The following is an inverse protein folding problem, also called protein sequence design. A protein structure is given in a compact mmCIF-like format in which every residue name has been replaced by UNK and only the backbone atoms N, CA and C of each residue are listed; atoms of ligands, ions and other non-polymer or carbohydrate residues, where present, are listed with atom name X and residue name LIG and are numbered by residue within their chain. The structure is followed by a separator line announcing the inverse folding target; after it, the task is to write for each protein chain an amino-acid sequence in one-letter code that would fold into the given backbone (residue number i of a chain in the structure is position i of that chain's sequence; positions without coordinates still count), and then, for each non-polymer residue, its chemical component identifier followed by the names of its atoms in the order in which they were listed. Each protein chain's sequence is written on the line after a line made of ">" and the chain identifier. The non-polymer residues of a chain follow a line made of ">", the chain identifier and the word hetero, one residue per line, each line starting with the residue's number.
data_IF_309184536127
#
_entry.id   IF_309184536127
#
_cell.length_a   1.000
_cell.length_b   1.000
_cell.length_c   1.000
_cell.angle_alpha   90.00
_cell.angle_beta   90.00
_cell.angle_gamma   90.00
#
_symmetry.space_group_name_H-M   'P 1'
#
loop_
_entity.id
_entity.type
_entity.pdbx_description
1 polymer ?
#
# COMPACT_ATOMS: atom_id res chain seq x y z
N UNK A 1 3.79 -19.13 10.03
CA UNK A 1 3.93 -18.10 8.68
C UNK A 1 5.97 -18.26 8.90
N UNK A 2 6.28 -18.26 7.59
CA UNK A 2 8.13 -18.78 7.33
C UNK A 2 8.57 -17.06 7.79
N UNK A 3 8.54 -16.84 8.66
CA UNK A 3 9.39 -15.62 8.76
C UNK A 3 10.94 -15.53 8.83
N UNK A 4 11.62 -16.66 8.04
CA UNK A 4 12.86 -16.50 7.91
C UNK A 4 13.04 -16.20 6.05
N UNK A 5 11.79 -16.07 5.26
CA UNK A 5 11.57 -16.21 4.36
C UNK A 5 11.00 -14.52 4.36
N UNK A 6 10.99 -13.54 4.96
CA UNK A 6 10.52 -12.16 5.06
C UNK A 6 11.46 -11.45 3.88
N UNK A 7 10.48 -10.77 3.08
CA UNK A 7 11.22 -9.79 2.34
C UNK A 7 10.62 -8.03 2.95
N UNK A 8 11.60 -7.03 2.09
CA UNK A 8 11.59 -6.23 2.82
C UNK A 8 11.38 -5.48 1.32
N UNK A 9 10.64 -4.21 1.14
CA UNK A 9 10.14 -3.92 -0.09
C UNK A 9 10.15 -2.36 0.09
N UNK A 10 11.29 -1.48 0.00
CA UNK A 10 11.89 -0.07 0.52
C UNK A 10 12.85 0.13 -0.78
N UNK A 11 12.86 2.04 -0.25
CA UNK A 11 12.55 2.88 0.76
C UNK A 11 11.21 3.38 0.84
N UNK A 12 10.22 2.88 2.02
CA UNK A 12 9.26 3.78 2.26
C UNK A 12 9.36 4.57 3.67
N UNK A 13 8.82 5.52 3.25
CA UNK A 13 8.38 6.50 4.34
C UNK A 13 7.48 6.66 4.88
N UNK A 14 7.32 6.91 6.11
CA UNK A 14 5.75 7.01 7.26
C UNK A 14 6.09 7.89 8.32
N UNK A 15 4.71 9.06 8.58
CA UNK A 15 4.90 10.39 9.40
C UNK A 15 4.53 9.29 10.18
N UNK A 16 5.17 9.40 11.85
CA UNK A 16 5.04 8.96 12.42
C UNK A 16 5.20 9.90 13.75
N UNK A 17 4.45 10.48 14.87
CA UNK A 17 4.16 11.68 15.33
C UNK A 17 4.23 12.70 14.79
N UNK A 18 4.20 13.15 13.91
CA UNK A 18 5.01 14.10 12.61
C UNK A 18 5.90 14.36 12.33
N UNK A 19 6.76 13.21 12.58
CA UNK A 19 8.09 12.95 12.13
C UNK A 19 8.11 11.82 10.80
N UNK A 20 8.63 11.87 9.35
CA UNK A 20 8.63 11.29 8.65
C UNK A 20 9.42 10.27 9.05
N UNK A 21 9.85 8.71 9.11
CA UNK A 21 10.70 8.15 9.39
C UNK A 21 10.71 7.16 8.35
N UNK A 22 11.97 6.65 7.47
CA UNK A 22 12.24 5.62 6.77
C UNK A 22 11.81 4.17 7.37
N UNK A 23 11.11 3.54 6.36
CA UNK A 23 11.19 1.97 5.94
C UNK A 23 11.33 0.88 5.56
N UNK A 24 9.84 0.02 5.19
CA UNK A 24 9.82 -0.61 4.54
C UNK A 24 8.82 -1.65 4.98
N UNK A 25 7.76 -2.43 3.34
CA UNK A 25 6.61 -2.94 3.71
C UNK A 25 7.86 -4.39 3.93
N UNK A 26 7.10 -5.17 4.64
CA UNK A 26 7.38 -6.30 5.35
C UNK A 26 5.95 -7.54 4.75
N UNK A 27 6.92 -8.33 3.76
CA UNK A 27 6.28 -8.89 2.93
C UNK A 27 6.85 -10.66 3.63
N UNK A 28 5.88 -11.55 4.08
CA UNK A 28 5.81 -12.94 4.12
C UNK A 28 5.15 -13.75 3.62
N UNK A 29 6.22 -14.79 3.28
CA UNK A 29 4.96 -16.19 2.93
C UNK A 29 4.51 -16.76 3.65
N UNK A 30 3.09 -17.20 4.05
CA UNK A 30 2.04 -17.88 4.51
C UNK A 30 1.38 -19.08 4.26
N UNK A 31 1.90 -19.92 4.66
CA UNK A 31 0.67 -21.19 4.61
C UNK A 31 -0.87 -20.61 5.41
N UNK A 32 -1.84 -20.80 4.60
CA UNK A 32 -2.99 -21.20 5.12
C UNK A 32 -3.53 -21.87 5.94
N UNK A 33 -4.20 -22.05 7.15
CA UNK A 33 -4.88 -22.94 7.05
C UNK A 33 -5.94 -23.86 6.85
N UNK A 34 -6.12 -24.87 6.25
CA UNK A 34 -7.25 -25.29 6.36
C UNK A 34 -8.54 -25.22 7.39
N UNK A 35 -9.55 -24.98 6.71
CA UNK A 35 -10.96 -24.56 7.61
C UNK A 35 -11.10 -26.09 8.04
N UNK A 36 -11.08 -27.07 8.79
CA UNK A 36 -12.26 -27.90 9.04
C UNK A 36 -13.59 -27.75 8.77
N UNK A 37 -13.98 -29.33 7.94
CA UNK A 37 -15.05 -28.49 7.34
C UNK A 37 -16.46 -29.33 8.34
N UNK A 38 -17.49 -27.92 8.65
CA UNK A 38 -18.12 -28.34 9.24
C UNK A 38 -19.44 -29.16 9.47
N UNK A 39 -20.24 -29.58 10.44
CA UNK A 39 -21.18 -30.96 10.32
C UNK A 39 -22.02 -30.53 9.07
N UNK A 40 -22.16 -29.00 8.30
CA UNK A 40 -23.23 -29.11 7.52
C UNK A 40 -22.79 -28.96 6.19
N UNK A 41 -21.31 -29.19 6.10
CA UNK A 41 -20.39 -29.32 4.94
C UNK A 41 -20.23 -28.06 3.64
N UNK A 42 -20.73 -26.69 4.75
CA UNK A 42 -20.23 -25.48 4.27
C UNK A 42 -19.44 -24.97 4.74
N UNK A 43 -18.20 -25.32 4.12
CA UNK A 43 -16.92 -24.64 4.44
C UNK A 43 -16.24 -24.32 3.20
N UNK A 44 -15.63 -23.21 2.93
CA UNK A 44 -14.95 -22.88 1.97
C UNK A 44 -13.36 -24.09 2.14
N UNK A 45 -13.45 -25.20 1.44
CA UNK A 45 -12.20 -25.99 1.38
C UNK A 45 -11.22 -25.03 0.14
N UNK A 46 -10.18 -24.81 0.82
CA UNK A 46 -8.85 -24.57 0.13
C UNK A 46 -8.81 -25.80 -0.75
N UNK A 47 -8.83 -25.20 -1.89
CA UNK A 47 -8.69 -26.68 -3.24
C UNK A 47 -7.84 -27.58 -2.84
N UNK A 48 -8.26 -28.92 -2.99
CA UNK A 48 -7.82 -30.19 -2.09
C UNK A 48 -6.68 -30.23 -2.94
N UNK A 49 -5.03 -29.66 -2.54
CA UNK A 49 -3.96 -29.99 -3.36
C UNK A 49 -3.15 -29.14 -2.65
N UNK A 50 -1.98 -29.03 -2.13
CA UNK A 50 -1.26 -28.48 -1.06
C UNK A 50 -1.22 -27.39 -0.54
N UNK A 51 -0.78 -26.94 0.57
CA UNK A 51 -1.24 -26.10 1.59
C UNK A 51 -0.95 -24.71 1.20
N UNK A 52 -2.31 -23.90 -0.04
CA UNK A 52 -1.78 -22.63 -0.42
C UNK A 52 -1.00 -21.71 -0.03
N UNK A 53 0.08 -21.42 -0.12
CA UNK A 53 1.34 -20.64 0.37
C UNK A 53 0.85 -19.12 -0.33
N UNK A 54 0.25 -17.98 0.34
CA UNK A 54 0.20 -16.67 -0.27
C UNK A 54 1.48 -15.79 0.71
N UNK A 55 1.18 -14.95 -0.37
CA UNK A 55 2.33 -13.46 0.37
C UNK A 55 1.62 -12.64 1.13
N UNK A 56 1.85 -12.50 2.20
CA UNK A 56 0.96 -11.50 3.40
C UNK A 56 1.82 -10.57 3.53
N UNK A 57 1.44 -9.13 3.09
CA UNK A 57 1.70 -7.86 3.18
C UNK A 57 1.24 -7.41 4.68
N UNK A 58 2.49 -7.94 5.94
CA UNK A 58 1.96 -7.53 7.56
C UNK A 58 1.79 -6.10 7.33
N UNK A 59 2.52 -5.23 6.92
CA UNK A 59 2.68 -3.62 7.08
C UNK A 59 3.87 -2.89 6.85
N UNK A 60 3.81 -1.89 7.24
CA UNK A 60 5.32 -1.14 7.02
C UNK A 60 5.90 -1.33 8.78
N UNK A 61 7.48 -1.24 8.72
CA UNK A 61 8.09 -1.27 10.10
C UNK A 61 9.19 -0.17 9.34
N UNK A 62 9.97 0.38 10.75
CA UNK A 62 10.64 1.28 10.72
C UNK A 62 12.08 0.29 10.26
N UNK A 63 12.93 1.10 9.43
CA UNK A 63 14.50 0.07 9.15
C UNK A 63 15.29 -0.77 10.38
N UNK A 64 15.43 0.41 11.55
CA UNK A 64 15.55 -0.13 12.85
C UNK A 64 14.25 -1.26 13.10
N UNK A 65 13.30 -1.74 13.12
CA UNK A 65 13.05 -2.74 13.58
C UNK A 65 13.34 -3.95 12.99
N UNK A 66 13.28 -4.90 13.59
CA UNK A 66 13.46 -6.20 13.49
C UNK A 66 13.11 -7.35 13.63
N UNK A 67 12.28 -8.37 13.20
CA UNK A 67 11.27 -9.27 13.86
C UNK A 67 11.73 -10.24 14.80
N UNK A 68 11.94 -10.35 15.91
CA UNK A 68 12.49 -10.77 17.35
C UNK A 68 11.74 -12.04 16.86
N UNK A 69 10.73 -12.49 16.59
CA UNK A 69 9.78 -13.89 16.34
C UNK A 69 10.22 -14.54 15.57
N UNK A 70 11.21 -13.98 14.41
CA UNK A 70 11.62 -14.37 13.21
C UNK A 70 11.85 -16.64 13.42
N UNK A 71 12.55 -16.68 14.12
CA UNK A 71 12.98 -17.93 14.31
C UNK A 71 12.02 -19.15 15.01
N UNK A 72 10.84 -18.65 15.70
CA UNK A 72 9.61 -19.44 16.10
C UNK A 72 8.56 -19.76 15.24
N UNK A 73 8.53 -18.98 13.85
CA UNK A 73 7.40 -19.32 13.21
C UNK A 73 6.04 -19.00 14.05
N UNK A 74 5.41 -17.92 13.40
CA UNK A 74 4.28 -17.49 14.07
C UNK A 74 3.15 -17.66 13.52
N UNK A 75 1.88 -18.47 14.19
CA UNK A 75 0.49 -18.63 13.71
C UNK A 75 -0.52 -17.10 14.21
N UNK A 76 -1.02 -16.80 13.24
CA UNK A 76 -1.78 -14.92 13.61
C UNK A 76 -3.26 -15.65 12.70
N UNK A 77 -4.42 -15.08 13.45
CA UNK A 77 -5.23 -14.99 12.76
C UNK A 77 -5.56 -13.58 12.54
N UNK A 78 -5.35 -13.49 10.90
CA UNK A 78 -5.22 -11.82 10.58
C UNK A 78 -6.77 -11.49 9.13
N UNK A 79 -6.86 -10.76 8.96
CA UNK A 79 -8.05 -10.39 8.25
C UNK A 79 -6.79 -9.77 7.01
N UNK A 80 -7.15 -9.65 5.86
CA UNK A 80 -6.58 -8.99 5.08
C UNK A 80 -7.47 -9.09 3.38
N UNK A 81 -7.11 -7.86 2.63
CA UNK A 81 -7.33 -7.74 1.29
C UNK A 81 -6.51 -8.26 0.13
N UNK A 82 -7.20 -8.76 -0.88
CA UNK A 82 -6.04 -9.10 -1.80
C UNK A 82 -6.06 -8.20 -2.68
N UNK A 83 -4.53 -7.51 -3.17
CA UNK A 83 -4.00 -6.57 -3.54
C UNK A 83 -3.28 -7.00 -4.58
N UNK A 84 -3.14 -6.35 -5.92
CA UNK A 84 -1.98 -6.50 -7.12
C UNK A 84 -0.87 -6.01 -6.93
N UNK A 85 0.32 -6.36 -7.77
CA UNK A 85 1.71 -5.61 -7.98
C UNK A 85 1.39 -3.74 -7.99
N UNK A 86 2.33 -3.40 -7.25
CA UNK A 86 2.60 -1.85 -7.74
C UNK A 86 3.00 -1.66 -8.84
N UNK A 87 2.62 -0.65 -9.57
CA UNK A 87 3.04 -0.18 -10.95
C UNK A 87 4.52 0.33 -10.63
N UNK A 88 5.54 0.10 -11.23
CA UNK A 88 6.71 0.57 -11.29
C UNK A 88 7.04 2.08 -11.85
N UNK A 89 7.00 3.02 -11.00
CA UNK A 89 7.52 4.51 -11.34
C UNK A 89 8.27 4.37 -12.59
N UNK A 90 8.38 5.62 -13.13
CA UNK A 90 9.73 6.04 -14.38
C UNK A 90 11.48 6.19 -14.02
N UNK A 91 11.34 6.56 -12.63
CA UNK A 91 12.39 6.95 -11.85
C UNK A 91 12.80 5.72 -11.03
N UNK A 92 11.72 4.87 -10.75
CA UNK A 92 12.40 3.89 -9.82
C UNK A 92 12.90 2.67 -10.03
N UNK A 93 14.46 2.19 -9.60
CA UNK A 93 15.29 1.59 -9.97
C UNK A 93 14.62 -0.04 -10.23
N UNK A 94 15.38 -1.30 -10.59
CA UNK A 94 14.99 -2.26 -10.82
C UNK A 94 14.81 -3.13 -9.71
N UNK A 95 13.65 -3.52 -9.08
CA UNK A 95 14.05 -5.08 -7.95
C UNK A 95 15.19 -5.69 -8.73
N UNK A 96 16.12 -6.56 -7.55
CA UNK A 96 17.10 -7.21 -7.71
C UNK A 96 17.00 -8.72 -7.16
N UNK A 97 16.18 -9.47 -7.18
CA UNK A 97 15.55 -10.73 -6.65
C UNK A 97 17.13 -11.39 -5.97
N UNK A 98 17.86 -11.53 -7.01
CA UNK A 98 19.22 -12.18 -6.68
C UNK A 98 19.80 -11.73 -5.04
N UNK A 99 19.50 -10.64 -4.90
CA UNK A 99 20.37 -9.74 -3.73
C UNK A 99 19.42 -9.50 -2.27
N UNK A 100 17.88 -10.06 -3.06
CA UNK A 100 16.75 -9.35 -1.73
C UNK A 100 16.73 -8.44 -1.72
N UNK A 101 17.04 -7.51 -2.74
CA UNK A 101 16.83 -6.08 -2.84
C UNK A 101 15.76 -5.43 -3.80
N UNK A 102 14.74 -4.83 -3.01
CA UNK A 102 13.31 -4.57 -3.59
C UNK A 102 12.84 -2.81 -3.37
N UNK A 103 12.58 -2.57 -4.43
CA UNK A 103 12.24 -0.85 -4.52
C UNK A 103 10.81 -1.07 -4.73
N UNK A 104 10.03 -1.56 -5.19
CA UNK A 104 8.63 -1.37 -5.52
C UNK A 104 8.06 -2.95 -5.59
N UNK A 105 6.59 -2.74 -4.92
CA UNK A 105 6.02 -4.07 -4.64
C UNK A 105 5.57 -4.84 -6.34
N UNK A 106 6.55 -5.65 -6.38
CA UNK A 106 6.41 -6.89 -7.60
C UNK A 106 6.03 -8.18 -6.98
N UNK A 107 4.85 -8.60 -6.85
CA UNK A 107 4.11 -9.70 -6.58
C UNK A 107 4.28 -10.96 -7.04
N UNK A 108 4.69 -11.04 -8.14
CA UNK A 108 4.91 -12.15 -9.11
C UNK A 108 6.47 -12.33 -9.01
N UNK A 109 7.12 -11.31 -9.13
CA UNK A 109 8.98 -11.52 -8.86
C UNK A 109 8.85 -11.90 -7.64
N UNK A 110 8.61 -11.59 -6.28
CA UNK A 110 8.53 -12.04 -4.88
C UNK A 110 7.95 -13.34 -4.62
N UNK A 111 7.38 -13.57 -5.05
CA UNK A 111 6.41 -14.81 -5.12
C UNK A 111 7.55 -15.72 -5.81
N UNK A 112 7.77 -15.73 -6.80
CA UNK A 112 9.11 -16.35 -7.64
C UNK A 112 10.50 -16.12 -6.61
N UNK A 113 10.97 -15.44 -6.33
CA UNK A 113 11.50 -15.51 -5.18
C UNK A 113 11.94 -16.28 -3.60
N UNK A 114 10.69 -16.24 -3.42
CA UNK A 114 10.38 -17.31 -2.07
C UNK A 114 10.34 -18.99 -2.90
N UNK A 115 10.40 -18.92 -4.17
CA UNK A 115 9.74 -20.37 -4.51
C UNK A 115 8.05 -20.72 -4.40
N UNK A 116 7.34 -19.69 -4.73
CA UNK A 116 5.98 -19.97 -4.50
C UNK A 116 5.50 -19.72 -6.20
N UNK A 117 4.69 -19.81 -6.59
CA UNK A 117 3.99 -19.69 -8.44
C UNK A 117 3.67 -18.06 -8.37
N UNK A 118 3.88 -17.45 -9.37
CA UNK A 118 4.08 -16.52 -10.00
C UNK A 118 2.41 -15.72 -9.91
N UNK A 119 1.51 -16.75 -9.80
CA UNK A 119 0.10 -16.22 -9.56
C UNK A 119 -0.21 -16.16 -8.05
N UNK A 120 0.84 -16.76 -6.76
CA UNK A 120 0.45 -16.55 -5.52
C UNK A 120 -0.15 -15.50 -5.00
N UNK A 121 -1.26 -14.94 -4.31
CA UNK A 121 -2.19 -14.12 -4.16
C UNK A 121 -1.28 -13.23 -3.24
N UNK A 122 -1.42 -11.73 -3.28
CA UNK A 122 -0.76 -10.81 -2.30
C UNK A 122 -1.87 -10.26 -1.66
N UNK A 123 -1.73 -10.61 -0.22
CA UNK A 123 -3.06 -10.48 0.49
C UNK A 123 -2.14 -9.09 1.59
N UNK A 124 -2.56 -7.88 1.43
CA UNK A 124 -2.40 -6.90 3.08
C UNK A 124 -2.79 -7.11 3.29
N UNK A 125 -2.45 -7.32 4.93
CA UNK A 125 -2.93 -7.28 6.19
C UNK A 125 -4.01 -5.81 6.58
N UNK A 126 -5.14 -6.43 7.06
CA UNK A 126 -5.52 -5.29 7.61
C UNK A 126 -6.04 -4.90 9.13
N UNK A 127 -5.43 -3.92 9.90
CA UNK A 127 -5.68 -4.00 11.23
C UNK A 127 -7.22 -3.19 11.93
N UNK A 128 -7.79 -4.09 12.63
CA UNK A 128 -9.30 -4.02 13.17
C UNK A 128 -8.51 -2.81 14.02
N UNK A 129 -9.49 -1.95 13.94
CA UNK A 129 -9.39 -0.55 14.78
C UNK A 129 -8.17 0.43 15.09
N UNK A 130 -8.43 1.24 15.14
CA UNK A 130 -6.96 2.19 16.32
C UNK A 130 -6.47 1.67 16.76
N UNK A 131 -5.95 0.71 16.77
CA UNK A 131 -4.44 0.03 18.02
C UNK A 131 -3.56 1.28 18.15
N UNK A 132 -2.62 0.96 18.34
CA UNK A 132 -1.31 2.04 18.64
C UNK A 132 -0.53 2.24 17.66
N UNK A 133 -0.21 2.99 17.03
CA UNK A 133 1.00 3.36 15.98
C UNK A 133 2.12 2.73 16.73
N UNK A 134 2.56 2.23 17.66
CA UNK A 134 4.31 1.91 18.20
C UNK A 134 4.18 -0.04 17.74
N UNK A 135 3.28 -0.67 17.33
CA UNK A 135 3.45 -1.72 17.24
C UNK A 135 3.62 -2.00 15.32
N UNK A 136 4.63 -2.85 15.50
CA UNK A 136 5.38 -3.15 14.17
C UNK A 136 5.51 -4.59 13.68
N UNK A 137 4.79 -4.76 12.56
CA UNK A 137 4.84 -4.30 11.36
C UNK A 137 3.48 -3.42 11.53
N UNK A 138 3.33 -2.17 11.09
CA UNK A 138 2.07 -1.73 11.24
C UNK A 138 1.25 -1.90 10.18
N UNK A 139 0.05 -2.78 9.80
CA UNK A 139 -0.81 -2.76 8.79
C UNK A 139 -2.13 -1.55 8.70
N UNK A 140 -2.25 -2.09 7.30
CA UNK A 140 -3.08 -0.51 6.79
C UNK A 140 -4.33 -0.72 7.86
N UNK A 141 -5.01 0.54 8.20
CA UNK A 141 -6.93 0.48 8.69
C UNK A 141 -7.31 -0.01 7.01
N UNK A 142 -8.97 -0.35 6.99
CA UNK A 142 -9.98 -0.31 6.49
C UNK A 142 -10.19 0.85 5.74
N UNK A 143 -9.99 1.87 6.47
CA UNK A 143 -10.12 3.14 5.69
C UNK A 143 -8.79 3.91 5.52
N UNK A 144 -7.98 3.61 5.50
CA UNK A 144 -6.27 3.79 5.01
C UNK A 144 -6.74 3.31 3.28
N UNK A 145 -7.08 1.97 3.59
CA UNK A 145 -7.60 1.24 2.21
C UNK A 145 -8.30 1.99 1.38
N UNK A 146 -9.23 2.16 1.69
CA UNK A 146 -10.61 3.22 1.05
C UNK A 146 -10.11 4.95 0.93
N UNK A 147 -8.98 5.72 1.50
CA UNK A 147 -8.50 6.92 1.34
C UNK A 147 -8.15 7.04 0.25
N UNK A 148 -8.85 7.93 -0.54
CA UNK A 148 -8.46 8.50 -1.88
C UNK A 148 -7.20 9.67 -1.24
N UNK A 149 -5.69 9.90 -2.11
CA UNK A 149 -5.27 11.32 -1.88
C UNK A 149 -5.56 12.13 -2.07
N UNK A 150 -6.58 12.46 -2.62
CA UNK A 150 -7.69 13.70 -3.15
C UNK A 150 -8.85 13.16 -3.57
N UNK A 151 -9.35 13.69 -2.58
CA UNK A 151 -10.51 13.84 -2.07
C UNK A 151 -11.83 14.67 -3.28
N UNK A 152 -12.75 14.23 -3.68
CA UNK A 152 -13.48 14.90 -4.54
C UNK A 152 -13.67 16.38 -3.94
N UNK A 153 -13.99 16.66 -2.51
CA UNK A 153 -14.56 17.82 -2.33
C UNK A 153 -13.20 18.59 -2.04
N UNK A 154 -11.88 18.02 -2.03
CA UNK A 154 -10.93 18.62 -1.81
C UNK A 154 -10.35 19.31 -3.36
N UNK A 155 -10.44 18.69 -4.60
CA UNK A 155 -10.72 18.82 -6.04
C UNK A 155 -11.61 20.06 -6.49
N UNK A 156 -12.64 19.75 -5.42
CA UNK A 156 -13.88 21.17 -5.95
C UNK A 156 -13.60 22.15 -5.60
N UNK A 157 -12.68 22.33 -4.12
CA UNK A 157 -12.43 23.42 -3.52
C UNK A 157 -10.85 23.88 -4.75
N UNK A 158 -10.06 23.74 -5.29
CA UNK A 158 -9.07 23.70 -5.93
C UNK A 158 -9.63 24.38 -7.39
N UNK A 159 -10.62 23.50 -7.88
CA UNK A 159 -11.38 23.72 -9.05
C UNK A 159 -12.07 25.45 -9.10
N UNK A 160 -12.85 25.49 -7.80
CA UNK A 160 -13.40 26.97 -7.34
C UNK A 160 -12.25 28.12 -7.11
N UNK A 161 -11.05 27.63 -7.00
CA UNK A 161 -10.07 28.54 -6.28
C UNK A 161 -9.42 29.05 -8.10
N UNK A 162 -9.14 28.09 -8.69
CA UNK A 162 -8.65 28.62 -10.25
C UNK A 162 -9.53 28.92 -10.97
N UNK A 163 -10.81 29.11 -11.08
CA UNK A 163 -11.85 29.28 -11.92
C UNK A 163 -11.96 30.77 -11.68
N UNK A 164 -12.32 31.95 -10.14
CA UNK A 164 -12.58 32.12 -9.71
C UNK A 164 -11.35 33.17 -10.17
N UNK A 165 -9.91 32.85 -9.92
CA UNK A 165 -8.71 33.73 -10.43
C UNK A 165 -8.60 33.70 -11.47
N UNK A 166 -9.19 32.89 -12.26
CA UNK A 166 -9.60 33.28 -13.79
C UNK A 166 -10.48 34.07 -14.45
N UNK A 167 -11.66 33.83 -13.67
CA UNK A 167 -12.72 34.68 -13.96
C UNK A 167 -12.34 36.46 -13.57
N UNK A 168 -11.65 36.80 -12.41
CA UNK A 168 -10.95 37.66 -11.78
C UNK A 168 -10.19 38.35 -13.03
N UNK A 169 -8.94 37.51 -13.13
CA UNK A 169 -8.07 37.88 -14.40
C UNK A 169 -8.53 38.68 -15.71
N UNK A 170 -9.76 37.51 -16.11
CA UNK A 170 -10.58 37.50 -17.47
C UNK A 170 -11.07 38.69 -17.46
N UNK A 171 -11.71 39.19 -16.24
CA UNK A 171 -12.61 40.51 -16.24
C UNK A 171 -11.62 41.80 -15.96
N UNK A 172 -10.58 41.73 -15.88
CA UNK A 172 -9.50 42.59 -15.17
C UNK A 172 -8.72 43.00 -16.81
N UNK A 173 -8.78 41.85 -17.39
CA UNK A 173 -8.33 42.21 -18.87
C UNK A 173 -9.32 42.85 -19.66
N UNK A 174 -10.36 42.26 -19.65
CA UNK A 174 -11.90 42.93 -20.63
C UNK A 174 -11.78 44.36 -20.45
N UNK A 175 -11.76 44.86 -18.93
CA UNK A 175 -11.61 45.71 -18.31
C UNK A 175 -10.77 46.95 -18.99
N UNK A 176 -9.35 46.31 -19.32
CA UNK A 176 -8.23 47.11 -19.45
C UNK A 176 -7.87 47.13 -21.21
N UNK A 177 -8.49 46.65 -22.16
CA UNK A 177 -8.53 46.49 -23.13
C UNK A 177 -10.00 47.67 -23.93
N UNK A 178 -10.97 47.46 -23.25
CA UNK A 178 -12.17 48.28 -23.45
C UNK A 178 -11.80 49.75 -23.25
N UNK A 179 -11.26 49.89 -22.03
CA UNK A 179 -10.89 51.47 -21.63
C UNK A 179 -9.25 51.54 -22.40
N UNK A 180 -8.65 50.95 -22.80
CA UNK A 180 -7.25 51.33 -23.79
C UNK A 180 -7.56 51.71 -25.17
N UNK A 181 -9.20 51.29 -25.85
CA UNK A 181 -9.69 51.43 -27.08
C UNK A 181 -10.76 53.12 -26.82
N UNK A 182 -10.97 53.77 -25.97
CA UNK A 182 -11.31 55.05 -25.98
C UNK A 182 -10.01 55.96 -25.08
N UNK A 183 -9.34 55.78 -24.66
CA UNK A 183 -7.98 56.84 -24.91
C UNK A 183 -6.99 56.51 -26.22
N UNK A 184 -7.28 56.97 -27.40
CA UNK A 184 -6.09 57.18 -28.06
C UNK A 184 -6.39 58.88 -28.58
N UNK A 185 -4.81 59.00 -28.66
CA UNK A 185 -4.86 60.82 -28.90
C UNK A 185 -5.75 61.68 -30.02
#
# INVERSE_FOLDING_TARGET
>A
MDLARTARVGPRARSVCGVAVPGSLIVTPVRLRAKKKGWFGRGASAAAGEAETVLLLRGWAPDAWTDADAAAGACAKTEGVVRGSERKGRFTPENEPGEDRWFWLDAPALAESRGLPRDAPLIQAIRAGSGDETTYPSAATKEELMRFPVSPEQHSGYAATWFALSAATGALAVVRIRRGVGRRF
#
